data_IF_486262575521
#
_entry.id   IF_486262575521
#
_cell.length_a   1.000
_cell.length_b   1.000
_cell.length_c   1.000
_cell.angle_alpha   90.00
_cell.angle_beta   90.00
_cell.angle_gamma   90.00
#
_symmetry.space_group_name_H-M   'P 1'
#
loop_
_entity.id
_entity.type
_entity.pdbx_description
1 polymer ?
#
# COMPACT_ATOMS: atom_id res chain seq x y z
N UNK A 1 13.78 49.13 -33.23
CA UNK A 1 12.73 48.30 -33.97
C UNK A 1 13.68 46.90 -33.96
N UNK A 2 12.43 46.14 -33.53
CA UNK A 2 13.17 44.92 -33.33
C UNK A 2 11.89 43.60 -34.00
N UNK A 3 12.33 43.53 -34.87
CA UNK A 3 11.08 42.13 -35.24
C UNK A 3 11.15 40.71 -34.36
N UNK A 4 9.54 40.76 -34.13
CA UNK A 4 8.97 39.10 -33.57
C UNK A 4 8.98 38.25 -34.55
N UNK A 5 9.65 37.02 -34.48
CA UNK A 5 9.41 36.00 -34.94
C UNK A 5 8.07 34.96 -34.57
N UNK A 6 7.07 34.63 -35.73
CA UNK A 6 6.57 34.00 -35.07
C UNK A 6 7.06 32.29 -35.60
N UNK A 7 6.23 32.19 -34.07
CA UNK A 7 6.70 30.17 -34.68
C UNK A 7 5.44 29.51 -34.86
N UNK A 8 5.09 29.21 -35.85
CA UNK A 8 3.93 28.12 -36.68
C UNK A 8 3.99 26.77 -35.62
N UNK A 9 2.58 26.46 -34.88
CA UNK A 9 2.82 24.91 -34.90
C UNK A 9 2.23 23.99 -35.88
N UNK A 10 3.07 23.44 -35.94
CA UNK A 10 2.63 22.16 -37.21
C UNK A 10 1.72 21.06 -36.24
N UNK A 11 0.61 20.73 -37.17
CA UNK A 11 -0.41 19.36 -36.55
C UNK A 11 0.18 18.15 -37.14
N UNK A 12 0.40 17.66 -35.92
CA UNK A 12 0.58 16.53 -36.04
C UNK A 12 -0.76 15.30 -36.17
N UNK A 13 -0.75 14.76 -36.99
CA UNK A 13 -1.61 14.22 -38.31
C UNK A 13 -1.61 12.35 -37.31
N UNK A 14 -2.39 12.15 -36.34
CA UNK A 14 -2.70 10.82 -35.64
C UNK A 14 -3.38 10.17 -37.14
N UNK A 15 -2.48 8.99 -37.38
CA UNK A 15 -3.14 7.95 -38.23
C UNK A 15 -3.09 6.33 -37.25
N UNK A 16 -4.80 6.14 -37.23
CA UNK A 16 -5.23 5.08 -36.38
C UNK A 16 -5.21 3.99 -37.46
N UNK A 17 -4.27 3.11 -36.75
CA UNK A 17 -4.12 1.61 -37.32
C UNK A 17 -5.10 0.49 -36.66
N UNK A 18 -5.86 0.33 -36.91
CA UNK A 18 -6.90 -1.03 -36.94
C UNK A 18 -6.24 -2.05 -37.12
N UNK A 19 -5.69 -2.97 -36.29
CA UNK A 19 -5.28 -4.52 -36.80
C UNK A 19 -6.43 -5.28 -36.64
N UNK A 20 -6.71 -5.66 -37.70
CA UNK A 20 -7.71 -6.65 -37.64
C UNK A 20 -6.95 -8.27 -37.92
N UNK A 21 -7.16 -8.69 -36.62
CA UNK A 21 -6.68 -10.37 -36.66
C UNK A 21 -7.77 -11.38 -37.69
N UNK A 22 -7.28 -11.83 -38.66
CA UNK A 22 -8.12 -12.90 -39.36
C UNK A 22 -7.04 -14.28 -39.39
N UNK A 23 -8.53 -15.15 -38.29
CA UNK A 23 -8.38 -16.47 -37.69
C UNK A 23 -8.20 -16.70 -39.03
N UNK A 24 -7.23 -17.97 -40.13
CA UNK A 24 -7.07 -18.80 -40.73
C UNK A 24 -7.62 -20.22 -39.98
N UNK A 25 -8.34 -20.32 -40.37
CA UNK A 25 -8.71 -22.15 -40.47
C UNK A 25 -8.24 -23.41 -40.82
N UNK A 26 -7.17 -23.88 -40.63
CA UNK A 26 -6.53 -24.85 -41.17
C UNK A 26 -7.18 -25.83 -41.44
N UNK A 27 -7.31 -26.85 -42.54
CA UNK A 27 -8.06 -28.14 -42.63
C UNK A 27 -7.39 -29.56 -41.64
N UNK A 28 -8.36 -30.21 -41.37
CA UNK A 28 -7.67 -31.53 -40.57
C UNK A 28 -8.10 -32.36 -41.86
N UNK A 29 -7.12 -32.56 -42.33
CA UNK A 29 -6.66 -34.11 -42.81
C UNK A 29 -7.02 -35.62 -42.69
N UNK A 30 -7.89 -36.02 -42.95
CA UNK A 30 -7.91 -37.67 -42.60
C UNK A 30 -6.99 -38.30 -42.91
N UNK A 31 -6.52 -39.30 -41.45
CA UNK A 31 -6.13 -40.89 -42.20
C UNK A 31 -6.49 -41.79 -41.73
N UNK A 32 -7.15 -42.48 -42.75
CA UNK A 32 -7.86 -43.85 -42.30
C UNK A 32 -7.14 -45.15 -42.32
N UNK A 33 -7.65 -46.14 -41.55
CA UNK A 33 -7.47 -47.31 -41.11
C UNK A 33 -6.44 -47.99 -41.49
N UNK A 34 -6.44 -49.17 -40.17
CA UNK A 34 -6.97 -50.80 -40.30
C UNK A 34 -7.31 -51.09 -38.90
N UNK A 35 -8.34 -51.92 -39.47
CA UNK A 35 -9.32 -52.63 -38.25
C UNK A 35 -8.43 -53.81 -37.61
N UNK A 36 -8.48 -53.84 -36.20
CA UNK A 36 -8.81 -55.66 -35.95
C UNK A 36 -9.62 -55.47 -34.90
N UNK A 37 -10.64 -56.29 -34.65
CA UNK A 37 -11.53 -56.58 -33.36
C UNK A 37 -11.13 -57.60 -32.53
N UNK A 38 -11.49 -57.12 -31.33
CA UNK A 38 -11.12 -58.18 -30.46
C UNK A 38 -12.35 -57.11 -29.61
N UNK A 39 -13.40 -58.17 -29.02
CA UNK A 39 -14.28 -57.81 -28.05
C UNK A 39 -14.14 -57.73 -26.63
N UNK A 40 -14.08 -56.82 -26.36
CA UNK A 40 -14.15 -56.46 -24.62
C UNK A 40 -14.91 -55.34 -24.02
N UNK A 41 -16.26 -55.78 -23.91
CA UNK A 41 -17.06 -54.10 -22.83
C UNK A 41 -16.79 -53.93 -21.89
N UNK A 42 -15.94 -52.95 -22.01
CA UNK A 42 -15.17 -52.02 -20.90
C UNK A 42 -16.61 -50.89 -20.72
N UNK A 43 -17.40 -51.22 -19.83
CA UNK A 43 -18.28 -50.72 -18.97
C UNK A 43 -17.39 -49.26 -18.79
N UNK A 44 -17.64 -47.87 -19.68
CA UNK A 44 -17.50 -46.87 -19.00
C UNK A 44 -18.41 -46.26 -18.48
N UNK A 45 -17.94 -46.33 -17.02
CA UNK A 45 -18.67 -45.45 -15.85
C UNK A 45 -18.45 -44.11 -16.21
N UNK A 46 -18.88 -43.57 -17.16
CA UNK A 46 -18.91 -42.08 -17.24
C UNK A 46 -19.06 -41.45 -15.51
N UNK A 47 -18.40 -41.63 -14.74
CA UNK A 47 -18.45 -40.62 -13.61
C UNK A 47 -19.06 -39.18 -13.52
N UNK A 48 -19.94 -38.77 -14.03
CA UNK A 48 -20.52 -37.19 -13.89
C UNK A 48 -20.14 -37.04 -12.75
N UNK A 49 -19.01 -36.15 -12.74
CA UNK A 49 -18.61 -35.65 -11.15
C UNK A 49 -19.43 -34.01 -11.28
N UNK A 50 -20.59 -34.30 -11.01
CA UNK A 50 -21.12 -33.15 -10.22
C UNK A 50 -20.11 -32.28 -10.04
N UNK A 51 -19.95 -31.36 -10.65
CA UNK A 51 -18.99 -29.70 -10.47
C UNK A 51 -19.95 -29.37 -8.85
N UNK A 52 -19.51 -29.27 -7.77
CA UNK A 52 -19.89 -28.03 -7.03
C UNK A 52 -19.98 -27.06 -7.41
N UNK A 53 -20.79 -26.19 -7.39
CA UNK A 53 -20.61 -24.45 -7.31
C UNK A 53 -21.05 -23.98 -6.18
N UNK A 54 -20.31 -22.88 -6.28
CA UNK A 54 -20.49 -21.56 -4.95
C UNK A 54 -21.00 -20.33 -5.60
N UNK A 55 -21.61 -19.94 -4.54
CA UNK A 55 -21.93 -18.21 -5.21
C UNK A 55 -20.29 -17.28 -3.92
N UNK A 56 -20.61 -16.13 -4.71
CA UNK A 56 -19.98 -15.27 -4.64
C UNK A 56 -20.56 -14.16 -4.72
N UNK A 57 -21.41 -13.14 -3.34
CA UNK A 57 -22.31 -12.14 -3.88
C UNK A 57 -21.09 -11.04 -3.23
N UNK A 58 -20.96 -10.01 -3.91
CA UNK A 58 -20.31 -8.90 -3.06
C UNK A 58 -21.48 -7.62 -3.42
N UNK A 59 -21.65 -7.24 -2.74
CA UNK A 59 -22.40 -5.70 -2.35
C UNK A 59 -21.52 -4.01 -2.98
N UNK A 60 -21.94 -3.42 -3.41
CA UNK A 60 -20.95 -2.32 -3.75
C UNK A 60 -21.75 -1.45 -4.05
N UNK A 61 -21.74 0.32 -4.15
CA UNK A 61 -22.89 1.04 -3.96
C UNK A 61 -23.29 0.90 -5.17
N UNK A 62 -24.01 0.53 -5.41
CA UNK A 62 -25.16 0.73 -6.50
C UNK A 62 -25.42 -0.57 -7.59
N UNK A 63 -24.86 -2.01 -6.58
CA UNK A 63 -25.26 -2.90 -7.45
C UNK A 63 -24.90 -3.96 -6.94
N UNK A 64 -25.28 -5.09 -6.76
CA UNK A 64 -24.66 -6.69 -6.29
C UNK A 64 -24.60 -7.62 -7.57
N UNK A 65 -23.04 -8.41 -7.46
CA UNK A 65 -22.56 -8.44 -8.13
C UNK A 65 -22.57 -10.21 -7.46
N UNK A 66 -23.25 -10.87 -8.50
CA UNK A 66 -23.11 -12.50 -7.69
C UNK A 66 -22.49 -13.66 -9.01
N UNK A 67 -21.60 -14.49 -9.00
CA UNK A 67 -20.41 -14.73 -9.72
C UNK A 67 -20.61 -16.56 -8.86
N UNK A 68 -21.18 -17.17 -9.72
CA UNK A 68 -21.05 -18.57 -9.79
C UNK A 68 -19.95 -18.89 -10.14
N UNK A 69 -19.33 -19.53 -9.34
CA UNK A 69 -17.51 -19.96 -9.35
C UNK A 69 -17.75 -21.69 -8.17
N UNK A 70 -16.81 -22.57 -9.39
CA UNK A 70 -16.41 -24.18 -8.67
C UNK A 70 -15.83 -24.05 -7.32
N UNK A 71 -16.30 -24.83 -6.74
CA UNK A 71 -15.71 -24.65 -5.01
C UNK A 71 -14.42 -25.42 -5.58
N UNK A 72 -13.77 -24.35 -4.72
CA UNK A 72 -12.06 -24.56 -4.53
C UNK A 72 -11.04 -23.47 -5.53
N UNK A 73 -12.25 -23.06 -6.21
CA UNK A 73 -11.73 -21.71 -6.77
C UNK A 73 -11.08 -20.46 -6.31
N UNK A 74 -9.95 -19.70 -7.08
CA UNK A 74 -10.58 -18.72 -6.61
C UNK A 74 -10.54 -17.09 -7.30
N UNK A 75 -11.38 -16.12 -6.49
CA UNK A 75 -11.65 -15.31 -7.35
C UNK A 75 -11.00 -14.13 -6.85
N UNK A 76 -10.62 -12.98 -7.35
CA UNK A 76 -10.16 -11.75 -7.28
C UNK A 76 -11.07 -10.84 -6.60
N UNK A 77 -10.97 -10.13 -5.28
CA UNK A 77 -12.06 -9.09 -4.78
C UNK A 77 -11.34 -8.16 -5.94
N UNK A 78 -13.09 -6.82 -6.19
CA UNK A 78 -12.97 -5.93 -7.12
C UNK A 78 -12.29 -4.25 -5.61
N UNK A 79 -12.03 -3.88 -6.15
CA UNK A 79 -12.56 -2.59 -5.14
C UNK A 79 -13.70 -1.62 -5.36
N UNK A 80 -13.89 -0.97 -4.04
CA UNK A 80 -15.32 -0.24 -4.25
C UNK A 80 -15.42 0.74 -5.60
N UNK A 81 -16.32 1.54 -5.89
CA UNK A 81 -16.18 2.14 -6.89
C UNK A 81 -16.13 3.67 -5.63
N UNK A 82 -15.90 4.57 -6.31
CA UNK A 82 -14.90 5.69 -5.75
C UNK A 82 -16.20 6.61 -5.25
N UNK A 83 -16.39 6.87 -4.13
CA UNK A 83 -17.54 8.17 -3.45
C UNK A 83 -17.23 9.15 -2.65
N UNK A 84 -17.13 10.25 -2.96
CA UNK A 84 -16.54 11.46 -1.70
C UNK A 84 -17.65 10.78 -0.17
N UNK A 85 -16.48 10.94 0.53
CA UNK A 85 -17.17 11.41 2.39
C UNK A 85 -16.92 9.70 2.58
N UNK A 86 -15.82 8.92 2.05
CA UNK A 86 -15.38 7.88 3.05
C UNK A 86 -14.19 7.49 2.40
N UNK A 87 -13.64 6.77 2.66
CA UNK A 87 -12.51 5.58 2.64
C UNK A 87 -12.69 4.23 2.88
N UNK A 88 -12.43 3.69 1.73
CA UNK A 88 -12.96 1.78 1.33
C UNK A 88 -11.46 1.54 1.93
N UNK A 89 -11.93 0.53 2.82
CA UNK A 89 -11.04 -0.01 3.88
C UNK A 89 -10.89 -1.60 3.08
N UNK A 90 -11.97 -2.12 2.62
CA UNK A 90 -12.09 -3.98 2.08
C UNK A 90 -13.21 -4.16 1.79
N UNK A 91 -13.62 -5.70 2.24
CA UNK A 91 -14.87 -6.21 2.44
C UNK A 91 -14.85 -6.96 3.50
N UNK A 92 -15.96 -7.51 3.82
CA UNK A 92 -16.64 -7.83 5.47
C UNK A 92 -17.74 -9.26 4.90
N UNK A 93 -17.87 -9.72 5.43
CA UNK A 93 -18.85 -10.47 5.72
C UNK A 93 -20.16 -10.38 6.50
N UNK A 94 -20.00 -9.27 7.51
CA UNK A 94 -20.30 -8.46 8.54
C UNK A 94 -21.46 -7.30 7.79
N UNK A 95 -22.64 -6.60 7.74
CA UNK A 95 -22.85 -5.86 7.15
C UNK A 95 -23.01 -4.42 8.15
N UNK A 96 -22.58 -3.20 7.55
CA UNK A 96 -22.09 -1.86 8.46
C UNK A 96 -21.10 -2.07 9.04
N UNK A 97 -20.20 -2.95 8.75
CA UNK A 97 -18.83 -2.66 9.46
C UNK A 97 -17.85 -1.78 8.88
N UNK A 98 -17.56 -0.58 9.68
CA UNK A 98 -16.82 0.43 8.79
C UNK A 98 -15.40 0.66 9.56
N UNK A 99 -14.38 -0.60 9.96
CA UNK A 99 -13.36 -1.06 10.27
C UNK A 99 -12.73 -2.23 10.11
N UNK A 100 -11.47 -2.44 9.53
CA UNK A 100 -11.23 -4.09 10.41
C UNK A 100 -11.65 -5.01 9.45
N UNK A 101 -11.24 -4.58 7.99
CA UNK A 101 -11.85 -5.68 7.20
C UNK A 101 -11.32 -6.72 7.19
N UNK A 102 -12.16 -7.66 6.45
CA UNK A 102 -11.64 -9.41 6.84
C UNK A 102 -10.85 -9.75 5.30
N UNK A 103 -11.13 -8.85 4.12
CA UNK A 103 -10.34 -8.82 2.60
C UNK A 103 -10.22 -7.77 2.38
N UNK A 104 -8.78 -7.60 1.53
CA UNK A 104 -8.77 -6.45 1.02
C UNK A 104 -8.98 -6.23 -0.27
N UNK A 105 -9.22 -5.06 -1.38
CA UNK A 105 -9.09 -5.41 -2.63
C UNK A 105 -7.83 -6.08 -3.17
N UNK A 106 -8.50 -6.69 -4.40
CA UNK A 106 -7.63 -7.28 -4.82
C UNK A 106 -6.77 -8.77 -4.33
N UNK A 107 -7.78 -9.27 -2.97
CA UNK A 107 -7.21 -10.21 -2.42
C UNK A 107 -7.70 -11.12 -3.05
N UNK A 108 -7.30 -12.50 -3.08
CA UNK A 108 -7.42 -13.74 -3.88
C UNK A 108 -8.17 -14.51 -2.85
N UNK A 109 -9.79 -14.40 -2.93
CA UNK A 109 -10.48 -15.30 -2.05
C UNK A 109 -10.18 -16.66 -2.71
N UNK A 110 -10.19 -17.83 -2.11
CA UNK A 110 -10.43 -19.11 -2.07
C UNK A 110 -11.68 -19.33 -1.76
N UNK A 111 -13.13 -19.96 -2.49
CA UNK A 111 -14.55 -20.09 -2.48
C UNK A 111 -14.85 -21.65 -2.55
N UNK A 112 -14.86 -21.89 -1.29
CA UNK A 112 -14.83 -23.43 -0.30
C UNK A 112 -16.91 -23.24 -0.26
N UNK A 113 -17.60 -21.72 -0.23
CA UNK A 113 -18.85 -21.99 0.84
C UNK A 113 -19.24 -21.05 -0.71
N UNK A 114 -20.88 -20.25 -0.06
CA UNK A 114 -21.44 -19.24 -0.61
C UNK A 114 -20.97 -18.15 0.63
N UNK A 115 -20.36 -16.72 -0.04
CA UNK A 115 -19.70 -16.16 0.81
C UNK A 115 -20.81 -14.41 0.26
N UNK A 116 -21.45 -14.30 1.19
CA UNK A 116 -22.01 -12.53 0.68
C UNK A 116 -20.38 -11.50 1.41
N UNK A 117 -20.01 -10.49 0.89
CA UNK A 117 -19.20 -9.43 1.30
C UNK A 117 -20.20 -8.20 0.94
N UNK A 118 -19.82 -7.56 1.83
CA UNK A 118 -20.46 -5.84 2.15
C UNK A 118 -19.07 -5.51 2.17
N UNK A 119 -19.03 -3.51 1.63
CA UNK A 119 -17.69 -3.22 1.48
C UNK A 119 -17.46 -2.44 2.99
N UNK A 120 -16.61 -2.70 3.79
CA UNK A 120 -16.00 -2.09 4.94
C UNK A 120 -15.46 -0.23 4.50
N UNK A 121 -16.57 0.62 5.08
CA UNK A 121 -16.16 2.18 4.60
C UNK A 121 -16.04 3.10 5.66
N UNK A 122 -15.14 3.90 6.35
CA UNK A 122 -14.99 4.38 6.89
C UNK A 122 -15.45 6.53 6.52
N UNK A 123 -16.13 6.52 7.56
CA UNK A 123 -16.94 7.93 7.32
C UNK A 123 -15.73 8.54 7.52
N UNK A 124 -15.77 9.97 6.72
CA UNK A 124 -14.38 11.36 7.18
C UNK A 124 -14.99 12.07 8.40
N UNK A 125 -16.31 12.04 8.58
CA UNK A 125 -17.05 12.38 9.53
C UNK A 125 -16.59 12.08 10.90
N UNK A 126 -16.57 10.86 10.67
CA UNK A 126 -16.04 9.72 12.39
C UNK A 126 -14.72 9.71 12.38
N UNK A 127 -13.91 10.41 11.99
CA UNK A 127 -12.51 10.70 12.27
C UNK A 127 -12.14 11.46 13.05
N UNK A 128 -11.70 10.98 14.78
CA UNK A 128 -11.02 11.93 15.66
C UNK A 128 -10.30 12.87 15.73
N UNK A 129 -10.51 13.95 16.13
CA UNK A 129 -9.50 14.77 16.38
C UNK A 129 -8.75 14.74 17.52
N UNK A 130 -7.10 14.71 17.52
CA UNK A 130 -6.59 14.41 18.82
C UNK A 130 -5.82 15.31 18.99
N UNK A 131 -5.47 16.03 20.43
CA UNK A 131 -4.13 16.78 20.79
C UNK A 131 -3.11 15.98 20.71
N UNK A 132 -2.07 16.49 20.05
CA UNK A 132 -0.25 15.42 20.43
C UNK A 132 0.81 16.68 20.87
N UNK A 133 0.14 17.59 20.73
CA UNK A 133 1.02 18.82 22.08
C UNK A 133 2.04 18.14 23.20
N UNK A 134 3.58 18.37 23.49
CA UNK A 134 3.91 17.79 24.22
C UNK A 134 4.19 16.14 24.08
N UNK A 135 3.53 15.10 23.44
CA UNK A 135 3.78 13.89 23.25
C UNK A 135 5.45 13.80 22.84
N UNK A 136 5.96 14.36 22.09
CA UNK A 136 7.54 13.91 21.89
C UNK A 136 8.42 14.37 23.38
N UNK A 137 8.18 15.21 23.93
CA UNK A 137 8.47 15.94 25.58
C UNK A 137 8.31 14.78 26.27
N UNK A 138 7.20 13.93 25.99
CA UNK A 138 6.94 12.75 27.47
C UNK A 138 7.86 11.59 27.35
N UNK A 139 8.86 11.02 25.55
CA UNK A 139 9.67 10.37 25.77
C UNK A 139 11.02 10.91 26.10
N UNK A 140 11.13 10.93 27.56
CA UNK A 140 12.36 10.97 28.42
C UNK A 140 13.71 10.05 27.62
N UNK A 141 13.44 8.87 27.34
CA UNK A 141 14.38 7.90 26.83
C UNK A 141 15.12 8.59 26.06
N UNK A 142 14.75 9.23 24.97
CA UNK A 142 15.80 9.68 23.31
C UNK A 142 15.72 11.41 23.70
N UNK A 143 16.95 11.70 23.50
CA UNK A 143 17.03 13.27 23.00
C UNK A 143 16.56 13.63 21.66
N UNK A 144 16.62 12.76 20.63
CA UNK A 144 16.18 13.21 19.60
C UNK A 144 15.32 11.76 18.34
N UNK A 145 14.32 12.50 18.66
CA UNK A 145 13.27 11.47 17.35
C UNK A 145 13.60 11.97 15.77
N UNK A 146 13.76 11.35 14.98
CA UNK A 146 14.26 11.19 13.68
C UNK A 146 13.12 10.48 12.78
N UNK A 147 12.00 11.09 11.84
CA UNK A 147 11.19 10.46 10.86
C UNK A 147 12.06 10.78 9.45
N UNK A 148 12.25 9.37 9.37
CA UNK A 148 12.67 9.47 7.76
C UNK A 148 11.93 8.48 6.69
N UNK A 149 11.42 9.38 5.23
CA UNK A 149 10.13 8.77 5.01
C UNK A 149 10.38 9.34 3.71
N UNK A 150 9.10 9.33 3.00
CA UNK A 150 8.78 10.50 1.95
C UNK A 150 7.52 11.36 1.68
N UNK A 151 6.94 11.45 1.09
CA UNK A 151 5.67 13.02 0.99
C UNK A 151 4.73 12.53 2.31
N UNK A 152 4.52 10.99 2.75
CA UNK A 152 3.62 11.00 4.00
C UNK A 152 4.25 11.65 4.55
N UNK A 153 5.59 11.80 5.10
CA UNK A 153 6.21 12.22 6.32
C UNK A 153 6.67 13.50 6.22
N UNK A 154 6.77 13.77 4.97
CA UNK A 154 6.71 15.33 4.68
C UNK A 154 5.75 15.98 5.39
N UNK A 155 4.48 15.28 5.09
CA UNK A 155 2.80 15.91 5.39
C UNK A 155 2.73 15.66 6.70
N UNK A 156 3.53 14.90 7.39
CA UNK A 156 3.53 14.49 8.65
C UNK A 156 4.07 15.43 9.61
N UNK A 157 5.15 16.16 9.08
CA UNK A 157 6.17 17.48 9.61
C UNK A 157 5.21 18.33 9.47
N UNK A 158 4.51 18.76 7.97
CA UNK A 158 3.49 20.04 7.78
C UNK A 158 2.57 19.79 9.02
N UNK A 159 1.75 18.57 9.44
CA UNK A 159 0.56 18.67 10.06
C UNK A 159 0.99 19.28 12.04
N UNK A 160 2.19 18.21 12.04
CA UNK A 160 2.47 18.64 13.28
C UNK A 160 2.84 20.37 13.54
N UNK A 161 3.75 21.06 12.70
CA UNK A 161 3.75 22.46 12.59
C UNK A 161 3.12 23.21 12.31
N UNK A 162 1.68 23.11 11.94
CA UNK A 162 0.34 23.95 11.62
C UNK A 162 -0.46 23.62 12.93
N UNK A 163 -0.07 22.19 13.56
CA UNK A 163 -1.17 21.79 15.03
C UNK A 163 -0.62 22.32 16.10
N UNK A 164 0.85 22.31 16.28
CA UNK A 164 1.35 22.22 18.14
C UNK A 164 2.61 23.78 17.67
N UNK A 165 2.85 24.14 16.44
CA UNK A 165 3.84 25.29 16.19
C UNK A 165 5.02 24.48 16.53
N UNK A 166 6.27 25.37 16.22
CA UNK A 166 7.33 24.89 16.02
C UNK A 166 8.28 24.54 17.13
N UNK A 167 7.80 24.28 18.41
CA UNK A 167 8.04 23.41 20.12
C UNK A 167 7.94 22.22 19.81
N UNK A 168 7.46 21.94 18.61
CA UNK A 168 7.73 20.24 18.55
C UNK A 168 8.40 20.14 17.81
N UNK A 169 9.18 20.59 17.18
CA UNK A 169 10.66 20.04 16.35
C UNK A 169 11.84 20.39 16.78
N UNK A 170 11.53 20.76 18.62
CA UNK A 170 13.03 20.89 19.51
C UNK A 170 13.67 19.81 19.59
N UNK A 171 13.12 18.63 19.56
CA UNK A 171 12.81 17.36 20.17
C UNK A 171 12.79 15.96 18.63
N UNK A 172 12.57 16.76 17.58
CA UNK A 172 12.24 16.06 16.20
C UNK A 172 12.66 16.47 14.80
N UNK A 173 13.40 15.66 14.28
CA UNK A 173 13.73 16.07 13.15
C UNK A 173 13.22 15.30 11.84
N UNK A 174 13.18 15.67 10.74
CA UNK A 174 12.73 15.29 9.76
C UNK A 174 13.61 14.83 8.02
N UNK A 175 14.24 13.41 7.80
CA UNK A 175 14.65 13.40 6.40
C UNK A 175 13.71 13.15 5.60
N UNK A 176 13.22 13.71 5.12
CA UNK A 176 12.01 12.99 3.96
C UNK A 176 12.30 13.67 2.29
N UNK A 177 11.96 13.03 1.67
CA UNK A 177 11.60 13.78 0.20
C UNK A 177 10.11 12.95 -0.55
N UNK A 178 9.54 13.61 -0.97
CA UNK A 178 8.27 13.35 -1.76
C UNK A 178 8.52 12.95 -3.15
N UNK A 179 7.75 11.43 -2.97
CA UNK A 179 7.54 10.65 -4.19
C UNK A 179 8.65 9.65 -4.55
N UNK A 180 9.54 9.74 -3.10
CA UNK A 180 10.99 9.00 -3.23
C UNK A 180 10.81 7.61 -2.87
N UNK A 181 11.56 6.93 -2.66
CA UNK A 181 11.55 5.38 -2.47
C UNK A 181 13.17 4.81 -1.65
N UNK A 182 13.08 3.34 -2.39
CA UNK A 182 14.69 2.93 -1.87
C UNK A 182 16.07 3.53 -2.26
N UNK A 183 15.91 3.59 -3.72
CA UNK A 183 16.77 4.43 -4.26
C UNK A 183 16.93 5.82 -4.12
N UNK A 184 15.88 6.74 -3.60
CA UNK A 184 16.37 7.66 -2.87
C UNK A 184 17.46 7.48 -1.48
N UNK A 185 17.03 6.62 -0.57
CA UNK A 185 17.58 6.80 0.32
C UNK A 185 18.72 6.18 0.66
N UNK A 186 19.22 5.42 -0.51
CA UNK A 186 20.87 4.55 -1.09
C UNK A 186 21.16 6.29 -1.48
N UNK A 187 20.70 6.66 -2.09
CA UNK A 187 21.74 8.40 -3.37
C UNK A 187 21.88 9.34 -2.43
N UNK A 188 20.72 9.32 -0.81
CA UNK A 188 20.75 11.09 -0.51
C UNK A 188 20.34 10.61 0.59
N UNK A 189 19.60 10.50 0.98
CA UNK A 189 18.61 9.72 2.51
C UNK A 189 19.50 9.62 3.30
N UNK A 190 20.45 8.90 3.11
CA UNK A 190 21.63 8.00 4.10
C UNK A 190 22.28 9.45 4.53
N UNK A 191 22.96 9.92 3.18
CA UNK A 191 23.55 10.97 3.82
C UNK A 191 22.77 12.04 4.66
N UNK A 192 21.71 12.36 4.12
CA UNK A 192 21.12 13.22 5.26
C UNK A 192 20.78 13.12 6.72
N UNK A 193 20.50 11.22 6.56
CA UNK A 193 20.10 11.00 8.15
C UNK A 193 21.82 11.61 8.82
N UNK A 194 22.93 10.72 8.58
CA UNK A 194 23.93 10.96 9.29
C UNK A 194 24.28 12.34 9.52
N UNK A 195 24.09 13.27 8.41
CA UNK A 195 24.21 14.88 8.54
C UNK A 195 23.17 15.25 9.41
N UNK A 196 22.22 14.62 9.96
CA UNK A 196 20.45 15.06 11.05
C UNK A 196 21.37 14.84 12.53
N UNK A 197 22.02 13.46 12.21
CA UNK A 197 22.40 12.81 13.49
C UNK A 197 23.82 13.45 14.12
N UNK A 198 24.34 13.91 13.11
CA UNK A 198 25.78 14.64 13.73
C UNK A 198 25.43 16.15 14.24
N UNK A 199 24.04 16.57 14.33
CA UNK A 199 24.09 18.23 14.69
C UNK A 199 23.57 17.83 16.55
N UNK A 200 23.31 16.52 16.70
CA UNK A 200 23.47 16.22 18.15
C UNK A 200 24.67 15.47 18.78
N UNK A 201 25.73 16.11 18.22
CA UNK A 201 27.11 15.45 18.46
C UNK A 201 27.64 15.73 19.69
N UNK A 202 27.01 14.71 20.28
CA UNK A 202 27.58 14.05 21.57
C UNK A 202 27.01 12.69 22.05
N UNK A 203 28.09 11.59 21.81
CA UNK A 203 28.03 10.58 21.89
C UNK A 203 26.99 9.87 23.26
N UNK A 204 26.84 10.59 23.65
CA UNK A 204 25.87 10.09 25.35
C UNK A 204 24.57 10.52 24.72
N UNK A 205 24.23 11.13 23.41
CA UNK A 205 22.96 11.34 23.74
C UNK A 205 22.23 10.13 22.62
N UNK A 206 20.96 9.92 23.32
CA UNK A 206 20.69 8.68 22.06
C UNK A 206 19.51 9.68 21.10
N UNK A 207 19.23 8.31 20.02
CA UNK A 207 18.57 9.31 19.02
C UNK A 207 17.57 7.64 18.35
N UNK A 208 16.34 8.31 18.55
CA UNK A 208 15.58 7.21 17.88
C UNK A 208 15.03 7.65 15.97
N UNK A 209 15.40 6.40 15.29
CA UNK A 209 15.35 6.90 14.01
C UNK A 209 14.07 6.05 13.70
N UNK A 210 13.10 6.49 13.26
CA UNK A 210 11.80 6.21 12.55
C UNK A 210 11.39 5.91 11.03
N UNK A 211 11.54 4.64 10.57
CA UNK A 211 11.72 4.95 8.91
C UNK A 211 10.39 4.61 8.80
N UNK A 212 10.31 5.41 7.78
CA UNK A 212 8.10 4.86 7.08
C UNK A 212 8.49 5.78 5.53
N UNK A 213 9.31 4.30 4.72
CA UNK A 213 9.54 4.20 3.35
C UNK A 213 8.57 3.09 2.75
N UNK A 214 8.50 2.92 0.82
CA UNK A 214 8.31 1.83 0.51
C UNK A 214 7.19 1.98 -0.08
N UNK A 215 6.51 2.71 0.35
CA UNK A 215 4.82 3.13 -1.06
C UNK A 215 4.75 3.46 -2.14
N UNK A 216 6.25 3.89 -2.24
CA UNK A 216 6.09 4.54 -3.92
C UNK A 216 7.17 3.48 -4.56
N UNK A 217 7.46 2.47 -3.87
CA UNK A 217 8.24 1.16 -4.57
C UNK A 217 7.28 0.29 -4.94
N UNK A 218 5.72 0.16 -4.42
CA UNK A 218 4.86 0.03 -4.57
C UNK A 218 4.05 0.14 -5.82
N UNK A 219 4.20 0.97 -6.71
CA UNK A 219 3.57 1.55 -7.76
C UNK A 219 3.66 0.55 -8.42
N UNK A 220 2.46 -0.05 -9.46
CA UNK A 220 1.99 -0.43 -10.75
C UNK A 220 2.05 0.23 -11.85
N UNK A 221 3.61 0.22 -12.67
CA UNK A 221 3.77 1.13 -13.84
C UNK A 221 3.27 0.36 -14.90
N UNK A 222 2.61 1.32 -15.62
CA UNK A 222 2.18 0.39 -17.21
C UNK A 222 1.30 -1.00 -17.37
N UNK A 223 0.42 -0.88 -15.93
CA UNK A 223 -0.01 -2.15 -15.89
C UNK A 223 0.85 -3.75 -14.90
N UNK A 224 1.99 -3.07 -15.29
CA UNK A 224 2.98 -4.52 -14.81
C UNK A 224 2.95 -4.29 -13.63
N UNK A 225 2.35 -5.23 -12.59
CA UNK A 225 2.63 -5.40 -11.47
C UNK A 225 3.85 -5.61 -10.60
N UNK A 226 4.44 -5.10 -9.46
CA UNK A 226 5.60 -5.29 -8.69
C UNK A 226 5.79 -6.40 -7.68
N UNK A 227 6.86 -6.70 -7.66
CA UNK A 227 6.51 -8.18 -6.99
C UNK A 227 7.37 -7.44 -5.21
N UNK A 228 6.07 -7.71 -4.81
CA UNK A 228 6.38 -6.89 -3.08
C UNK A 228 7.11 -7.78 -2.38
N UNK A 229 7.24 -9.39 -2.55
CA UNK A 229 8.47 -9.90 -2.35
C UNK A 229 9.84 -9.42 -1.97
N UNK A 230 10.10 -8.99 -4.00
CA UNK A 230 11.43 -8.69 -4.43
C UNK A 230 11.92 -7.10 -3.80
N UNK A 231 10.59 -6.36 -3.73
CA UNK A 231 11.18 -4.62 -3.04
C UNK A 231 11.25 -5.17 -1.72
N UNK A 232 10.82 -6.09 -1.24
CA UNK A 232 10.83 -6.54 0.54
C UNK A 232 12.18 -7.05 0.84
N UNK A 233 12.75 -7.66 -0.15
CA UNK A 233 14.29 -7.97 0.18
C UNK A 233 15.23 -6.96 0.03
N UNK A 234 14.97 -6.33 -1.13
CA UNK A 234 16.00 -5.65 -1.34
C UNK A 234 15.97 -4.60 0.00
N UNK A 235 15.11 -3.94 0.07
CA UNK A 235 14.79 -3.26 1.51
C UNK A 235 15.44 -3.73 2.52
N UNK A 236 15.04 -5.07 3.11
CA UNK A 236 16.08 -5.03 4.03
C UNK A 236 17.08 -5.91 3.71
N UNK A 237 17.56 -6.13 2.98
CA UNK A 237 19.13 -6.28 2.56
C UNK A 237 20.17 -4.87 2.90
N UNK A 238 19.04 -3.66 2.24
CA UNK A 238 20.19 -2.45 2.72
C UNK A 238 19.73 -1.70 4.22
N UNK A 239 18.53 -1.95 4.57
CA UNK A 239 17.99 -1.48 5.87
C UNK A 239 19.48 -2.35 6.85
N UNK A 240 19.27 -3.51 7.19
CA UNK A 240 20.21 -4.47 7.67
C UNK A 240 21.80 -4.28 7.71
N UNK A 241 22.14 -3.64 5.95
CA UNK A 241 23.54 -2.94 6.29
C UNK A 241 23.71 -1.55 7.15
N UNK A 242 22.25 -0.61 7.00
CA UNK A 242 22.63 0.85 7.29
C UNK A 242 22.18 0.52 8.53
N UNK A 243 22.00 0.11 9.47
CA UNK A 243 21.52 -0.73 11.03
C UNK A 243 22.48 -0.23 11.55
N UNK A 244 23.34 -1.67 11.16
CA UNK A 244 24.93 -1.91 11.84
C UNK A 244 25.83 -0.12 11.85
N UNK A 245 25.90 0.64 11.16
CA UNK A 245 26.18 1.85 11.24
C UNK A 245 25.45 2.85 12.29
N UNK A 246 24.23 2.19 12.19
CA UNK A 246 23.02 3.54 12.85
C UNK A 246 23.48 3.54 14.66
N UNK A 247 23.50 1.88 14.86
CA UNK A 247 23.68 1.06 16.03
C UNK A 247 25.03 1.83 16.97
N UNK A 248 26.01 2.48 15.90
CA UNK A 248 27.62 2.71 16.74
C UNK A 248 27.59 4.29 16.87
N UNK A 249 26.19 4.43 16.56
CA UNK A 249 25.58 6.06 16.69
C UNK A 249 24.66 6.32 17.77
N UNK A 250 24.87 5.41 18.84
CA UNK A 250 23.63 5.50 19.97
C UNK A 250 22.27 5.98 19.41
N UNK A 251 21.93 5.30 17.94
CA UNK A 251 20.58 4.92 18.07
C UNK A 251 19.70 3.46 17.88
N UNK A 252 18.35 3.98 18.42
CA UNK A 252 17.39 3.33 18.73
C UNK A 252 16.67 3.04 17.12
N UNK A 253 16.52 2.16 16.76
CA UNK A 253 15.63 1.85 15.29
C UNK A 253 14.49 1.30 14.89
N UNK A 254 13.68 2.05 14.70
CA UNK A 254 12.62 1.91 14.21
C UNK A 254 11.96 1.61 12.86
N UNK A 255 11.12 0.70 12.29
CA UNK A 255 10.33 0.79 10.92
C UNK A 255 8.79 0.58 11.17
N UNK A 256 8.51 1.43 11.03
CA UNK A 256 6.78 1.83 10.26
C UNK A 256 6.32 1.08 9.55
N UNK A 257 5.46 0.33 9.44
CA UNK A 257 4.84 -0.40 8.43
C UNK A 257 4.51 0.81 7.27
N UNK A 258 4.86 0.47 6.04
CA UNK A 258 3.99 0.73 4.87
C UNK A 258 2.41 1.00 5.45
N UNK A 259 1.72 2.12 5.19
CA UNK A 259 0.89 2.59 5.49
C UNK A 259 -0.59 2.19 4.43
N UNK A 260 -1.66 1.99 5.07
CA UNK A 260 -2.33 1.76 3.80
C UNK A 260 -3.35 2.78 3.33
N UNK A 261 -3.75 2.39 1.93
CA UNK A 261 -4.23 3.29 0.71
C UNK A 261 -5.39 2.94 0.59
N UNK A 262 -6.34 4.29 -0.17
CA UNK A 262 -7.59 3.89 -0.12
C UNK A 262 -7.68 3.82 -1.71
N UNK A 263 -7.83 2.25 -1.84
CA UNK A 263 -7.63 1.70 -3.46
C UNK A 263 -8.65 1.74 -4.38
N UNK A 264 -10.04 2.96 -3.76
CA UNK A 264 -10.89 2.91 -4.79
C UNK A 264 -10.15 4.09 -5.64
N UNK A 265 -9.53 5.04 -4.68
CA UNK A 265 -9.23 5.90 -5.22
C UNK A 265 -8.00 6.03 -6.23
N UNK A 266 -6.75 4.98 -5.57
CA UNK A 266 -5.65 5.10 -6.14
C UNK A 266 -5.23 3.67 -6.61
N UNK A 267 -5.96 2.61 -7.47
CA UNK A 267 -6.08 1.62 -8.05
C UNK A 267 -4.67 0.90 -8.66
N UNK A 268 -3.44 1.98 -8.51
CA UNK A 268 -2.25 1.51 -8.43
C UNK A 268 -1.52 0.90 -7.72
N UNK A 269 -2.01 0.82 -6.09
CA UNK A 269 -1.36 0.51 -5.10
C UNK A 269 -2.24 -0.33 -4.97
N UNK A 270 -2.17 -1.48 -4.60
CA UNK A 270 -2.65 -2.96 -4.41
C UNK A 270 -2.48 -3.04 -2.52
N UNK A 271 -3.42 -2.78 -1.63
CA UNK A 271 -3.52 -3.29 -0.57
C UNK A 271 -3.20 -4.81 -0.34
N UNK A 272 -3.13 -5.12 -0.49
CA UNK A 272 -2.54 -6.88 -0.47
C UNK A 272 -1.27 -6.78 -0.66
N UNK A 273 -1.10 -5.79 -1.25
CA UNK A 273 0.82 -6.01 -1.90
C UNK A 273 1.21 -5.08 -1.13
N UNK A 274 0.79 -4.19 -0.27
CA UNK A 274 1.32 -3.11 0.65
C UNK A 274 1.55 -4.47 2.18
N UNK A 275 0.37 -5.03 2.32
CA UNK A 275 0.19 -6.37 3.40
C UNK A 275 1.55 -7.16 3.42
N UNK A 276 1.29 -7.39 1.55
CA UNK A 276 2.56 -8.53 1.67
C UNK A 276 3.74 -7.88 1.90
N UNK A 277 4.45 -7.03 1.30
CA UNK A 277 5.61 -6.16 1.70
C UNK A 277 5.53 -5.91 3.16
N UNK A 278 4.70 -5.47 3.95
CA UNK A 278 5.05 -4.95 5.15
C UNK A 278 5.35 -6.47 6.59
N UNK A 279 4.64 -7.79 5.67
CA UNK A 279 4.63 -8.65 6.58
C UNK A 279 6.39 -9.25 5.99
N UNK A 280 6.63 -9.36 4.74
CA UNK A 280 8.01 -10.14 4.43
C UNK A 280 8.91 -9.07 4.94
N UNK A 281 8.84 -7.45 4.59
CA UNK A 281 9.75 -6.80 5.56
C UNK A 281 10.48 -7.06 6.65
N UNK A 282 8.88 -7.23 7.46
CA UNK A 282 9.28 -7.41 9.30
C UNK A 282 10.03 -8.50 9.33
N UNK A 283 10.01 -9.65 8.75
CA UNK A 283 10.33 -11.23 8.60
C UNK A 283 11.25 -10.73 8.31
N UNK A 284 12.46 -9.96 7.38
CA UNK A 284 13.57 -9.42 7.06
C UNK A 284 14.28 -8.44 7.79
N UNK A 285 13.81 -7.99 8.61
CA UNK A 285 14.80 -7.44 8.65
C UNK A 285 15.64 -7.64 10.30
N UNK A 286 16.67 -7.28 10.33
CA UNK A 286 17.78 -7.89 11.61
C UNK A 286 16.97 -7.48 13.07
N UNK A 287 17.29 -8.09 14.22
CA UNK A 287 16.97 -7.29 15.79
C UNK A 287 16.99 -6.16 15.40
N UNK A 288 18.00 -5.06 15.27
CA UNK A 288 18.28 -3.83 15.75
C UNK A 288 16.83 -2.71 15.56
N UNK A 289 15.91 -3.59 14.45
CA UNK A 289 14.78 -2.81 14.44
C UNK A 289 13.64 -3.13 15.03
N UNK A 290 13.04 -2.26 15.61
CA UNK A 290 11.41 -2.76 16.38
C UNK A 290 10.80 -2.36 15.18
N UNK A 291 9.31 -2.90 15.31
CA UNK A 291 8.35 -2.56 14.24
C UNK A 291 7.48 -1.60 15.04
N UNK A 292 6.76 -0.93 14.28
CA UNK A 292 6.08 -0.36 14.79
C UNK A 292 5.01 -0.35 13.62
N UNK A 293 3.66 -1.61 14.03
CA UNK A 293 2.35 -1.65 12.88
C UNK A 293 1.41 -0.66 12.85
N UNK A 294 1.73 0.36 12.15
CA UNK A 294 1.12 1.36 11.91
C UNK A 294 -0.14 1.35 11.12
N UNK A 295 -0.08 0.04 10.32
CA UNK A 295 -0.83 -0.19 9.00
C UNK A 295 -2.17 -0.89 9.83
N UNK A 296 -1.56 -2.00 10.70
CA UNK A 296 -2.75 -2.63 11.16
C UNK A 296 -3.57 -1.74 12.22
N UNK A 297 -2.97 -0.62 12.40
CA UNK A 297 -3.60 0.29 13.96
C UNK A 297 -4.53 1.03 12.64
N UNK A 298 -4.35 1.35 11.42
CA UNK A 298 -5.26 2.27 11.08
C UNK A 298 -6.46 1.69 9.86
N UNK A 299 -5.76 0.16 10.02
CA UNK A 299 -6.74 -0.52 9.54
C UNK A 299 -8.01 -0.82 10.66
N UNK A 300 -7.87 -1.00 11.89
CA UNK A 300 -8.44 -1.58 13.41
C UNK A 300 -9.40 -0.29 13.28
N UNK A 301 -8.99 1.27 13.44
CA UNK A 301 -9.41 2.23 13.51
C UNK A 301 -9.70 3.32 12.63
N UNK A 302 -9.53 3.25 11.56
CA UNK A 302 -9.85 3.51 10.15
C UNK A 302 -9.31 4.92 9.57
N UNK A 303 -9.59 5.24 8.81
CA UNK A 303 -8.15 6.45 8.25
C UNK A 303 -9.14 7.25 6.83
N UNK A 304 -8.29 8.62 7.19
CA UNK A 304 -8.89 9.61 6.06
C UNK A 304 -7.89 9.98 4.88
N UNK A 305 -8.01 9.40 3.55
CA UNK A 305 -7.11 10.21 2.74
C UNK A 305 -7.42 11.14 1.87
N UNK A 306 -8.81 11.81 2.40
CA UNK A 306 -8.99 13.69 2.11
C UNK A 306 -8.14 14.42 2.84
N UNK A 307 -6.65 14.91 2.02
CA UNK A 307 -5.87 15.52 2.46
C UNK A 307 -6.07 16.95 2.27
N UNK A 308 -5.50 17.66 3.26
CA UNK A 308 -5.65 19.07 3.34
C UNK A 308 -4.81 20.12 2.79
N UNK A 309 -3.30 19.71 2.64
CA UNK A 309 -2.61 19.89 1.94
C UNK A 309 -2.65 19.70 0.00
N UNK A 310 -3.86 19.22 -0.23
CA UNK A 310 -4.09 19.04 -1.63
C UNK A 310 -5.59 19.25 -2.25
N UNK A 311 -5.96 20.32 -1.42
CA UNK A 311 -7.32 21.05 -1.49
C UNK A 311 -8.18 20.36 -0.92
N UNK A 312 -7.98 19.39 0.10
CA UNK A 312 -9.17 18.91 0.24
C UNK A 312 -9.58 17.42 -0.44
N UNK A 313 -8.83 17.34 -1.43
CA UNK A 313 -9.03 16.20 -2.50
C UNK A 313 -8.42 14.80 -1.83
N UNK A 314 -9.08 13.64 -2.38
CA UNK A 314 -8.63 12.30 -1.76
C UNK A 314 -8.40 11.46 -3.29
N UNK A 315 -6.73 11.56 -2.94
CA UNK A 315 -5.91 11.19 -4.01
C UNK A 315 -5.53 9.87 -4.10
N UNK A 316 -5.78 8.87 -2.27
CA UNK A 316 -5.91 7.44 -1.90
C UNK A 316 -4.41 6.79 -1.37
N UNK A 317 -3.95 8.48 -1.38
CA UNK A 317 -2.08 8.01 -1.03
C UNK A 317 -2.50 8.89 0.38
N UNK A 318 -2.37 10.16 0.05
CA UNK A 318 -2.00 10.96 1.94
C UNK A 318 -3.36 11.11 2.62
N UNK A 319 -2.78 11.38 3.37
CA UNK A 319 -3.80 11.45 4.47
C UNK A 319 -4.36 13.06 5.32
N UNK A 320 -5.43 12.95 5.93
CA UNK A 320 -5.98 13.92 6.32
C UNK A 320 -4.82 13.97 7.68
N UNK A 321 -4.83 16.05 8.32
CA UNK A 321 -3.78 16.33 9.55
C UNK A 321 -4.47 15.38 10.32
N UNK A 322 -6.07 14.62 10.89
CA UNK A 322 -6.39 14.44 11.72
C UNK A 322 -5.32 12.88 11.97
N UNK A 323 -6.12 12.34 10.74
CA UNK A 323 -5.17 11.17 10.45
C UNK A 323 -3.72 10.90 10.57
N UNK A 324 -3.10 11.59 10.54
CA UNK A 324 -1.42 11.92 10.57
C UNK A 324 -1.17 12.32 12.20
N UNK A 325 -2.07 12.73 12.74
CA UNK A 325 -2.10 12.90 14.47
C UNK A 325 -1.98 11.89 14.94
N UNK A 326 -2.66 10.68 14.46
CA UNK A 326 -2.88 9.55 15.06
C UNK A 326 -1.78 8.51 14.85
N UNK A 327 -1.32 8.89 13.36
CA UNK A 327 -0.27 8.08 12.94
C UNK A 327 1.25 8.40 14.16
N UNK A 328 1.02 9.57 14.08
CA UNK A 328 2.28 9.94 14.88
C UNK A 328 2.11 9.84 16.50
N UNK A 329 0.99 10.04 16.92
CA UNK A 329 0.48 9.75 18.34
C UNK A 329 0.72 8.27 18.32
N UNK A 330 0.53 7.16 17.52
CA UNK A 330 0.48 5.68 17.86
C UNK A 330 2.02 5.43 17.70
N UNK A 331 3.05 5.91 16.61
CA UNK A 331 4.11 5.75 17.24
C UNK A 331 5.16 6.30 17.87
N UNK A 332 4.71 7.53 18.45
CA UNK A 332 5.51 7.63 19.75
C UNK A 332 5.04 7.17 21.05
N UNK A 333 4.12 6.35 21.33
CA UNK A 333 3.47 4.87 22.66
C UNK A 333 4.38 4.21 21.68
N UNK A 334 4.71 3.74 20.39
CA UNK A 334 5.37 2.67 20.40
C UNK A 334 7.39 2.69 21.23
N UNK A 335 7.56 4.01 20.79
CA UNK A 335 8.97 4.03 21.30
C UNK A 335 9.18 4.29 22.57
N UNK A 336 8.59 4.48 23.70
CA UNK A 336 8.19 5.13 24.56
C UNK A 336 9.26 3.76 25.70
#
# INVERSE_FOLDING_TARGET
MRKQKRHVYGRSLYFLLVCILIFTIAPISAWAASADQSSALKNKASKNKTTVTKTVTIETAGQIIKKKVKCGSTVILPTEINRNGYTFLGWSTVRGQTCDPMYQAYEKLHVTKNIHLYPVKYKWSQEPDIYVGGLADSVDKYDKIIFVGDSRTAMLRSTLQRQCGSDILKKMSFVCQTGQGLDWMKKWGEKQLFDEISKTDDNEKKTAVIFNLGVNDLIHKNGKGVSYDSVASDYASYMNGLSRKLTTRNCELFYMSVNPCNTAMKPTRKESEIRGFNNRLRQRLNGNFKWINSYSYLMRHGYTTRCEFRGYTDDGVHYSMRTFKRIYSYAIKQIR
#
